data_IF_835692289658
#
_entry.id   IF_835692289658
#
_cell.length_a   1.000
_cell.length_b   1.000
_cell.length_c   1.000
_cell.angle_alpha   90.00
_cell.angle_beta   90.00
_cell.angle_gamma   90.00
#
_symmetry.space_group_name_H-M   'P 1'
#
loop_
_entity.id
_entity.type
_entity.pdbx_description
1 polymer ?
#
# COMPACT_ATOMS: atom_id res chain seq x y z
N UNK A 1 -8.46 8.11 -10.05
CA UNK A 1 -8.47 8.97 -8.79
C UNK A 1 -7.71 8.77 -7.54
N UNK A 2 -6.66 8.06 -7.97
CA UNK A 2 -5.85 7.26 -6.88
C UNK A 2 -3.94 7.82 -6.99
N UNK A 3 -3.76 9.41 -7.70
CA UNK A 3 -2.77 10.10 -7.81
C UNK A 3 -2.42 11.16 -6.77
N UNK A 4 -3.19 11.54 -5.76
CA UNK A 4 -3.41 12.27 -4.95
C UNK A 4 -2.28 12.21 -3.87
N UNK A 5 -2.22 11.53 -3.13
CA UNK A 5 -1.77 10.96 -1.72
C UNK A 5 0.10 10.80 -1.61
N UNK A 6 0.58 11.88 -0.29
CA UNK A 6 2.46 11.99 -0.89
C UNK A 6 2.78 10.32 -0.85
N UNK A 7 3.82 10.59 -1.77
CA UNK A 7 4.75 9.06 -2.08
C UNK A 7 5.56 9.32 -0.55
N UNK A 8 5.04 8.68 0.55
CA UNK A 8 5.53 8.62 1.42
C UNK A 8 6.68 6.82 1.64
N UNK A 9 6.54 6.42 0.58
CA UNK A 9 7.54 5.22 0.35
C UNK A 9 9.09 5.77 0.19
N UNK A 10 9.04 6.97 -1.16
CA UNK A 10 10.65 7.33 -1.59
C UNK A 10 11.18 7.84 -0.37
N UNK A 11 9.93 8.92 0.13
CA UNK A 11 10.95 9.73 1.71
C UNK A 11 11.60 8.42 2.80
N UNK A 12 10.55 7.31 3.27
CA UNK A 12 11.35 6.14 3.85
C UNK A 12 12.63 5.57 3.17
N UNK A 13 12.68 4.64 2.01
CA UNK A 13 13.85 4.89 1.46
C UNK A 13 14.86 5.98 1.43
N UNK A 14 14.59 6.67 1.33
CA UNK A 14 15.78 7.44 1.13
C UNK A 14 16.30 8.12 2.52
N UNK A 15 15.27 8.02 3.33
CA UNK A 15 15.79 8.22 4.88
C UNK A 15 16.65 6.91 5.14
N UNK A 16 16.44 5.96 4.68
CA UNK A 16 16.76 4.34 5.10
C UNK A 16 18.42 4.35 4.38
N UNK A 17 19.21 5.15 3.29
CA UNK A 17 20.22 5.20 2.43
C UNK A 17 20.76 6.23 2.98
N UNK A 18 20.40 7.46 3.51
CA UNK A 18 20.98 8.36 4.34
C UNK A 18 21.02 8.52 5.68
N UNK A 19 20.72 7.17 6.57
CA UNK A 19 21.08 6.85 7.64
C UNK A 19 22.88 6.21 8.15
N UNK A 20 23.32 7.06 8.24
CA UNK A 20 24.45 7.14 9.19
C UNK A 20 24.28 6.16 10.27
N UNK A 21 24.42 5.58 11.14
CA UNK A 21 23.84 4.45 11.89
C UNK A 21 23.40 5.65 13.31
N UNK A 22 23.76 6.57 13.39
CA UNK A 22 23.25 7.92 14.34
C UNK A 22 21.70 8.02 14.57
N UNK A 23 21.45 8.23 13.03
CA UNK A 23 19.86 8.68 13.06
C UNK A 23 18.71 7.51 13.02
N UNK A 24 18.07 6.77 13.54
CA UNK A 24 17.50 5.67 13.40
C UNK A 24 15.93 6.25 13.00
N UNK A 25 15.97 6.10 11.56
CA UNK A 25 14.25 6.46 10.73
C UNK A 25 13.54 5.89 11.56
N UNK A 26 12.19 6.96 12.16
CA UNK A 26 11.62 6.14 12.82
C UNK A 26 10.98 5.50 11.38
N UNK A 27 10.04 4.27 11.88
CA UNK A 27 9.26 3.52 10.86
C UNK A 27 7.71 3.71 11.46
N UNK A 28 7.30 4.43 12.21
CA UNK A 28 6.05 4.05 12.87
C UNK A 28 5.46 5.24 12.25
N UNK A 29 6.13 6.82 11.98
CA UNK A 29 5.29 7.84 11.57
C UNK A 29 6.06 8.58 10.66
N UNK A 30 5.95 8.48 9.73
CA UNK A 30 6.26 9.14 8.47
C UNK A 30 5.46 10.90 8.50
N UNK A 31 6.08 12.24 8.48
CA UNK A 31 5.44 13.06 8.73
C UNK A 31 4.68 13.60 7.20
N UNK A 32 3.35 13.70 7.34
CA UNK A 32 3.11 14.15 5.87
C UNK A 32 4.04 15.92 5.29
N UNK A 33 4.16 15.56 4.21
CA UNK A 33 5.07 16.52 4.00
C UNK A 33 4.31 18.03 3.95
N UNK A 34 5.42 19.13 4.19
CA UNK A 34 4.32 20.47 4.94
C UNK A 34 3.81 21.01 3.90
N UNK A 35 4.56 21.05 2.46
CA UNK A 35 3.33 21.69 1.20
C UNK A 35 2.32 20.57 1.04
N UNK A 36 1.75 19.49 1.46
CA UNK A 36 0.46 18.71 1.46
C UNK A 36 -0.39 19.45 2.09
N UNK A 37 -0.03 20.13 3.49
CA UNK A 37 -1.09 20.78 4.08
C UNK A 37 -1.09 22.17 3.79
N UNK A 38 -0.67 22.82 2.99
CA UNK A 38 -0.65 24.29 2.57
C UNK A 38 -1.88 24.33 2.15
N UNK A 39 -2.73 25.83 2.20
CA UNK A 39 -4.08 25.87 1.30
C UNK A 39 -3.52 26.17 -0.27
N UNK A 40 -2.72 26.51 -0.77
CA UNK A 40 -1.72 26.09 -2.11
C UNK A 40 -1.41 25.37 -2.45
N UNK A 41 -1.56 24.22 -1.96
CA UNK A 41 -1.14 23.08 -2.35
C UNK A 41 -2.35 22.27 -2.96
N UNK A 42 -2.12 21.32 -3.97
CA UNK A 42 -2.78 20.94 -5.71
C UNK A 42 -3.69 19.37 -4.95
N UNK A 43 -3.95 19.77 -3.73
CA UNK A 43 -4.42 18.69 -2.70
C UNK A 43 -5.73 18.53 -2.31
N UNK A 44 -6.36 17.73 -3.29
CA UNK A 44 -7.86 17.32 -3.44
C UNK A 44 -8.53 17.42 -2.33
N UNK A 45 -9.81 17.37 -2.30
CA UNK A 45 -10.21 17.94 -0.70
C UNK A 45 -10.81 16.57 0.43
N UNK A 46 -11.10 15.22 -0.63
CA UNK A 46 -10.76 13.89 0.02
C UNK A 46 -9.57 14.16 0.36
N UNK A 47 -8.55 13.75 -0.13
CA UNK A 47 -7.47 13.76 0.20
C UNK A 47 -6.82 14.46 1.47
N UNK A 48 -7.24 15.38 1.44
CA UNK A 48 -6.77 16.09 3.04
C UNK A 48 -7.64 16.14 3.99
N UNK A 49 -8.86 15.60 3.93
CA UNK A 49 -9.81 15.00 4.81
C UNK A 49 -9.28 13.90 5.52
N UNK A 50 -8.80 12.56 4.71
CA UNK A 50 -8.60 11.34 4.89
C UNK A 50 -6.91 11.85 5.49
N UNK A 51 -6.22 12.51 5.61
CA UNK A 51 -4.93 12.77 6.44
C UNK A 51 -5.48 13.34 7.32
N UNK A 52 -6.05 14.35 7.70
CA UNK A 52 -6.55 14.99 8.87
C UNK A 52 -7.19 13.60 9.59
N UNK A 53 -7.94 12.90 9.56
CA UNK A 53 -8.40 12.22 9.69
C UNK A 53 -7.55 11.00 10.53
N UNK A 54 -6.36 11.00 10.06
CA UNK A 54 -5.61 9.67 10.27
C UNK A 54 -4.64 10.67 10.90
N UNK A 55 -4.43 11.58 11.35
CA UNK A 55 -3.10 12.30 11.92
C UNK A 55 -4.68 12.44 13.31
N UNK A 56 -5.92 12.58 13.15
CA UNK A 56 -6.75 12.59 14.67
C UNK A 56 -6.64 11.42 15.03
N UNK A 57 -6.79 10.11 14.92
CA UNK A 57 -6.82 9.10 15.05
C UNK A 57 -5.83 7.96 15.37
N UNK A 58 -5.03 7.38 16.14
CA UNK A 58 -4.16 6.56 16.23
C UNK A 58 -4.55 5.32 15.19
N UNK A 59 -5.02 4.83 14.20
CA UNK A 59 -5.12 3.61 13.26
C UNK A 59 -4.38 2.96 13.60
N UNK A 60 -4.88 1.54 14.56
CA UNK A 60 -3.42 0.40 14.55
C UNK A 60 -3.72 -0.54 13.17
N UNK A 61 -4.94 -0.74 12.71
CA UNK A 61 -4.81 -1.34 11.31
C UNK A 61 -5.91 -0.70 10.18
N UNK A 62 -5.71 -0.57 8.98
CA UNK A 62 -6.67 -0.09 8.26
C UNK A 62 -6.63 -0.98 6.67
N UNK A 63 -7.56 -0.92 5.78
CA UNK A 63 -7.72 -1.83 4.84
C UNK A 63 -8.51 -0.31 4.01
N UNK A 64 -8.02 -0.55 2.30
CA UNK A 64 -8.81 0.35 1.40
C UNK A 64 -9.93 -0.77 0.31
N UNK A 65 -10.81 -0.11 -0.45
CA UNK A 65 -11.36 -1.68 -0.92
C UNK A 65 -11.73 -1.10 -2.32
N UNK A 66 -10.96 -1.87 -3.05
CA UNK A 66 -11.14 -1.54 -4.59
C UNK A 66 -12.11 -2.60 -5.35
N UNK A 67 -12.38 -2.58 -7.13
CA UNK A 67 -13.01 -2.83 -8.01
C UNK A 67 -12.30 -3.07 -8.65
N UNK A 68 -12.35 -4.10 -9.49
CA UNK A 68 -11.76 -4.82 -10.84
C UNK A 68 -10.96 -5.53 -10.93
N UNK A 69 -10.51 -6.40 -10.13
CA UNK A 69 -9.84 -7.81 -9.51
C UNK A 69 -10.36 -8.38 -8.52
N UNK A 70 -9.31 -9.53 -8.45
CA UNK A 70 -10.42 -10.39 -6.78
C UNK A 70 -9.34 -11.08 -6.33
N UNK A 71 -8.60 -10.00 -5.60
CA UNK A 71 -7.44 -10.39 -5.22
C UNK A 71 -7.26 -9.36 -3.63
N UNK A 72 -6.37 -9.79 -2.34
CA UNK A 72 -6.06 -9.56 -1.37
C UNK A 72 -4.94 -8.76 -2.09
N UNK A 73 -4.24 -7.21 -2.52
CA UNK A 73 -3.19 -6.29 -2.23
C UNK A 73 -2.38 -6.08 -0.56
N UNK A 74 -1.45 -6.12 -0.55
CA UNK A 74 -0.52 -6.04 0.62
C UNK A 74 0.98 -5.04 0.13
N UNK A 75 1.08 -4.50 1.77
CA UNK A 75 2.33 -3.64 1.04
C UNK A 75 3.60 -4.44 0.45
N UNK A 76 4.51 -3.57 -0.27
CA UNK A 76 4.68 -2.22 -0.88
C UNK A 76 3.92 -2.65 -2.28
N UNK A 77 3.60 -1.14 -2.16
CA UNK A 77 2.71 -0.95 -3.98
C UNK A 77 3.62 -0.73 -4.89
N UNK A 78 4.44 0.17 -4.83
CA UNK A 78 5.52 0.28 -5.35
C UNK A 78 7.03 -0.63 -5.38
N UNK A 79 7.46 -0.17 -6.02
CA UNK A 79 9.34 -1.22 -6.65
C UNK A 79 10.19 0.31 -6.37
N UNK A 80 11.36 -0.45 -5.63
CA UNK A 80 12.37 0.53 -5.36
C UNK A 80 13.39 1.35 -6.05
N UNK A 81 13.04 0.88 -7.24
CA UNK A 81 14.50 0.97 -8.84
C UNK A 81 13.82 1.25 -9.86
N UNK A 82 12.36 1.43 -10.35
CA UNK A 82 11.47 1.58 -10.96
C UNK A 82 10.98 0.34 -11.73
N UNK A 83 11.45 -0.92 -11.33
CA UNK A 83 10.93 -2.14 -11.93
C UNK A 83 9.47 -1.68 -12.13
N UNK A 84 9.10 -2.05 -13.37
CA UNK A 84 7.47 -2.13 -13.57
C UNK A 84 6.73 -3.35 -12.66
N UNK A 85 7.33 -4.38 -12.45
CA UNK A 85 7.23 -5.38 -11.36
C UNK A 85 8.04 -5.94 -10.45
N UNK A 86 8.28 -5.72 -9.19
CA UNK A 86 9.47 -7.03 -8.41
C UNK A 86 8.40 -7.12 -6.78
N UNK A 87 8.67 -7.96 -5.76
CA UNK A 87 8.34 -8.00 -4.86
C UNK A 87 9.10 -7.54 -3.97
N UNK A 88 8.25 -5.99 -3.12
CA UNK A 88 8.89 -5.40 -2.98
C UNK A 88 8.47 -5.32 -1.13
N UNK A 89 8.78 -6.52 -0.25
CA UNK A 89 8.41 -7.21 1.34
C UNK A 89 8.74 -5.88 2.11
N UNK A 90 7.56 -5.92 3.14
CA UNK A 90 7.98 -4.58 4.26
C UNK A 90 8.86 -5.76 5.68
N UNK A 91 9.05 -4.50 6.33
CA UNK A 91 10.06 -5.04 7.87
C UNK A 91 8.76 -6.57 8.40
N UNK A 92 7.73 -6.05 8.10
CA UNK A 92 6.36 -6.97 8.86
C UNK A 92 5.68 -7.92 7.61
N UNK A 93 6.50 -8.36 6.75
CA UNK A 93 5.91 -9.10 5.44
C UNK A 93 4.94 -9.91 5.79
N UNK A 94 5.66 -10.55 6.70
CA UNK A 94 4.55 -12.24 6.98
C UNK A 94 3.55 -11.91 8.29
N UNK A 95 3.35 -10.92 8.82
CA UNK A 95 2.07 -10.26 9.00
C UNK A 95 1.21 -9.84 8.15
N UNK A 96 1.87 -9.09 7.39
CA UNK A 96 0.82 -8.89 6.44
C UNK A 96 -0.34 -9.66 5.04
N UNK A 97 1.45 -10.66 4.70
CA UNK A 97 0.87 -11.87 4.01
C UNK A 97 -0.53 -12.96 5.40
N UNK A 98 0.20 -12.94 6.31
CA UNK A 98 -1.16 -13.62 7.05
C UNK A 98 -2.23 -12.80 7.16
N UNK A 99 -2.45 -11.54 7.40
CA UNK A 99 -3.39 -10.62 7.70
C UNK A 99 -4.74 -10.79 6.17
N UNK A 100 -3.67 -10.71 5.08
CA UNK A 100 -4.20 -11.00 3.44
C UNK A 100 -4.43 -12.24 3.56
N UNK A 101 -4.31 -13.41 3.82
CA UNK A 101 -4.49 -14.60 3.98
C UNK A 101 -6.14 -14.86 4.62
N UNK A 102 -6.10 -14.33 6.29
CA UNK A 102 -7.01 -14.31 6.55
C UNK A 102 -8.40 -13.63 5.95
N UNK A 103 -8.19 -12.57 5.15
CA UNK A 103 -9.74 -12.26 4.12
C UNK A 103 -9.85 -13.06 2.89
N UNK A 104 -8.54 -13.10 2.39
CA UNK A 104 -8.94 -14.04 1.27
C UNK A 104 -9.40 -15.21 1.38
N UNK A 105 -9.15 -16.28 2.56
CA UNK A 105 -9.76 -17.38 2.19
C UNK A 105 -10.76 -17.54 3.27
N UNK A 106 -11.24 -16.07 4.19
CA UNK A 106 -12.99 -16.11 4.48
C UNK A 106 -13.93 -15.46 3.72
N UNK A 107 -13.79 -14.88 2.35
CA UNK A 107 -14.39 -14.26 1.38
C UNK A 107 -14.74 -15.41 -0.05
N UNK A 108 -15.77 -16.19 0.42
CA UNK A 108 -16.98 -17.24 -0.52
C UNK A 108 -16.75 -17.26 -2.08
N UNK A 109 -15.95 -15.85 -2.27
CA UNK A 109 -16.39 -15.56 -4.01
C UNK A 109 -14.58 -15.74 -4.24
N UNK A 110 -13.95 -15.46 -4.01
CA UNK A 110 -12.36 -15.46 -3.39
C UNK A 110 -11.93 -16.70 -3.25
N UNK A 111 -12.47 -17.81 -2.29
CA UNK A 111 -12.22 -18.90 -1.78
C UNK A 111 -12.52 -19.61 -2.93
N UNK A 112 -13.39 -19.37 -3.83
CA UNK A 112 -13.96 -20.34 -4.98
C UNK A 112 -12.96 -20.63 -5.73
N UNK A 113 -12.81 -21.80 -6.01
CA UNK A 113 -11.67 -22.10 -7.20
C UNK A 113 -12.47 -22.51 -8.59
N UNK A 114 -13.96 -22.75 -8.08
CA UNK A 114 -14.24 -22.55 -9.65
C UNK A 114 -15.16 -21.12 -9.89
N UNK A 115 -14.75 -20.07 -9.65
CA UNK A 115 -14.65 -18.69 -9.54
C UNK A 115 -14.44 -18.21 -11.40
N UNK A 116 -14.78 -17.73 -12.12
CA UNK A 116 -14.69 -16.76 -13.51
C UNK A 116 -13.38 -16.12 -12.85
N UNK A 117 -12.26 -15.95 -13.70
CA UNK A 117 -11.44 -15.26 -13.48
C UNK A 117 -11.90 -13.20 -14.25
N UNK A 118 -11.11 -12.49 -13.55
CA UNK A 118 -11.85 -11.18 -13.48
C UNK A 118 -11.20 -11.16 -14.78
N UNK A 119 -10.32 -9.84 -14.88
CA UNK A 119 -9.94 -9.39 -16.04
C UNK A 119 -7.99 -9.21 -16.47
N UNK A 120 -7.16 -9.52 -15.84
CA UNK A 120 -5.89 -9.30 -16.12
C UNK A 120 -5.47 -10.84 -15.51
N UNK A 121 -4.78 -11.46 -14.65
CA UNK A 121 -4.59 -12.38 -14.01
C UNK A 121 -5.26 -13.25 -12.94
N UNK A 122 -4.96 -14.80 -13.37
CA UNK A 122 -5.11 -15.79 -12.51
C UNK A 122 -4.37 -15.36 -10.74
N UNK A 123 -5.71 -14.82 -10.31
CA UNK A 123 -4.49 -14.75 -8.87
C UNK A 123 -5.03 -15.65 -7.95
N UNK A 124 -5.62 -17.17 -8.38
CA UNK A 124 -5.53 -18.09 -7.62
C UNK A 124 -4.49 -19.14 -7.43
N UNK A 125 -3.58 -18.79 -8.39
CA UNK A 125 -2.14 -19.34 -8.41
C UNK A 125 -1.38 -18.79 -7.38
N UNK A 126 -1.79 -17.53 -6.70
CA UNK A 126 -1.07 -17.12 -5.91
C UNK A 126 -1.52 -17.02 -4.42
N UNK A 127 -2.49 -17.90 -4.33
CA UNK A 127 -3.64 -17.60 -3.00
C UNK A 127 -4.45 -17.00 -3.15
N UNK A 128 -4.76 -15.86 -3.96
CA UNK A 128 -5.61 -14.47 -4.05
C UNK A 128 -5.12 -13.76 -3.09
N UNK A 129 -3.62 -13.68 -3.09
CA UNK A 129 -3.05 -12.54 -2.08
C UNK A 129 -1.97 -11.91 -3.08
N UNK A 130 -1.46 -10.81 -3.06
CA UNK A 130 -0.38 -10.75 -3.86
C UNK A 130 0.38 -9.22 -3.17
N UNK A 131 1.79 -9.19 -3.24
CA UNK A 131 2.58 -7.99 -2.75
C UNK A 131 2.61 -6.76 -4.02
N UNK A 132 1.66 -5.82 -3.46
CA UNK A 132 1.24 -4.60 -4.51
C UNK A 132 2.56 -4.30 -5.91
N UNK A 133 3.77 -4.23 -4.93
CA UNK A 133 5.10 -4.20 -5.84
C UNK A 133 5.04 -5.29 -7.28
N UNK A 134 5.14 -6.85 -6.71
CA UNK A 134 5.36 -7.55 -7.69
C UNK A 134 4.36 -7.63 -8.87
N UNK A 135 2.66 -6.37 -8.53
CA UNK A 135 1.45 -7.12 -8.84
C UNK A 135 1.76 -5.76 -10.18
N UNK A 136 2.01 -4.56 -9.94
CA UNK A 136 1.81 -3.19 -10.56
C UNK A 136 2.64 -2.49 -9.48
N UNK A 137 3.53 -1.98 -10.31
CA UNK A 137 4.32 -0.41 -9.87
C UNK A 137 3.07 1.04 -9.90
N UNK A 138 2.14 0.99 -8.59
CA UNK A 138 1.51 2.15 -8.49
C UNK A 138 2.18 3.57 -7.86
N UNK A 139 2.61 4.18 -8.06
CA UNK A 139 3.01 5.41 -7.45
C UNK A 139 2.42 6.27 -6.50
N UNK A 140 1.98 6.55 -5.45
CA UNK A 140 0.86 7.23 -4.88
C UNK A 140 -0.47 6.57 -4.72
N UNK A 141 -0.99 5.48 -4.69
CA UNK A 141 -1.45 4.71 -4.41
C UNK A 141 -1.36 4.23 -2.70
N UNK A 142 -3.04 5.31 -2.03
CA UNK A 142 -2.56 4.49 -0.39
C UNK A 142 -4.09 4.11 -0.59
#
# INVERSE_FOLDING_TARGET
MNHNFPDLNNIMWDAKENDTETVKTANHYIPIPEYYTKEDAFVTPETRAVISWMQDIPFVLSANLHGGELVVTYPFDCTRDWAPQENTPTADDSFFRWLATVYASTNLVMANPDRRICHSEDFQQHNNIINGGAWHTVPGSQ
#
